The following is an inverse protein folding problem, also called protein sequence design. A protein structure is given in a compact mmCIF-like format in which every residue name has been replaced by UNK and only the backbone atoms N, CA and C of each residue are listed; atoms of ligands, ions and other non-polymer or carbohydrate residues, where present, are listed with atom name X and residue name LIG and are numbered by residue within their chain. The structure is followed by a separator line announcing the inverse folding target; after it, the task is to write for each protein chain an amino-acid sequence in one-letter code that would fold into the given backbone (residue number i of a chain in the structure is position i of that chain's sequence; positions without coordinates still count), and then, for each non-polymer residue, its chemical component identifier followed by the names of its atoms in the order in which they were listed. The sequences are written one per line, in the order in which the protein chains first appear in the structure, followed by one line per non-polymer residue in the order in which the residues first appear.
data_IF_095404585967
#
_entry.id   IF_095404585967
#
_cell.length_a   1.000
_cell.length_b   1.000
_cell.length_c   1.000
_cell.angle_alpha   90.00
_cell.angle_beta   90.00
_cell.angle_gamma   90.00
#
_symmetry.space_group_name_H-M   'P 1'
#
loop_
_entity.id
_entity.type
_entity.pdbx_description
1 polymer ?
#
# COMPACT_ATOMS: atom_id res chain seq x y z
N UNK A 1 -24.42 40.23 -36.68
CA UNK A 1 -24.34 38.96 -36.61
C UNK A 1 -22.65 39.44 -35.92
N UNK A 2 -22.44 40.26 -34.92
CA UNK A 2 -21.29 40.84 -34.59
C UNK A 2 -20.38 39.82 -33.89
N UNK A 3 -19.39 39.31 -33.97
CA UNK A 3 -18.62 38.45 -33.23
C UNK A 3 -17.44 39.22 -32.52
N UNK A 4 -17.95 39.01 -30.82
CA UNK A 4 -17.16 40.00 -30.46
C UNK A 4 -15.95 38.70 -29.92
N UNK A 5 -14.64 39.37 -30.03
CA UNK A 5 -13.47 38.78 -29.98
C UNK A 5 -12.89 39.19 -27.92
N UNK A 6 -13.28 37.35 -27.53
CA UNK A 6 -12.45 37.98 -26.14
C UNK A 6 -11.22 38.63 -25.62
N UNK A 7 -11.03 38.89 -24.69
CA UNK A 7 -9.66 39.41 -23.81
C UNK A 7 -8.38 38.49 -24.51
N UNK A 8 -7.73 39.54 -24.98
CA UNK A 8 -6.47 39.01 -25.74
C UNK A 8 -5.72 38.10 -23.86
N UNK A 9 -4.92 36.89 -24.42
CA UNK A 9 -3.90 36.04 -23.40
C UNK A 9 -2.79 37.30 -23.07
N UNK A 10 -2.46 38.29 -22.05
CA UNK A 10 -1.25 38.72 -21.95
C UNK A 10 -0.66 37.82 -21.46
N UNK A 11 0.63 37.41 -21.67
CA UNK A 11 1.59 36.13 -21.14
C UNK A 11 2.33 36.82 -20.07
N UNK A 12 1.99 38.00 -19.79
CA UNK A 12 3.41 38.79 -18.62
C UNK A 12 3.06 38.89 -16.97
N UNK A 13 1.56 37.90 -16.68
CA UNK A 13 1.63 38.69 -15.31
C UNK A 13 1.84 37.36 -14.64
N UNK A 14 3.13 36.18 -14.56
CA UNK A 14 3.78 35.57 -13.54
C UNK A 14 4.75 36.02 -13.34
N UNK A 15 5.80 37.38 -13.67
CA UNK A 15 6.39 38.36 -13.34
C UNK A 15 6.93 38.92 -11.58
N UNK A 16 6.24 38.37 -10.80
CA UNK A 16 5.76 39.03 -9.87
C UNK A 16 5.69 37.92 -8.19
N UNK A 17 5.34 36.94 -8.48
CA UNK A 17 5.59 36.16 -6.98
C UNK A 17 7.17 36.08 -6.98
N UNK A 18 7.66 36.40 -5.71
CA UNK A 18 8.40 36.44 -4.87
C UNK A 18 8.60 34.67 -4.15
N UNK A 19 9.21 34.04 -4.87
CA UNK A 19 9.58 32.61 -4.53
C UNK A 19 9.95 33.07 -2.81
N UNK A 20 9.23 32.04 -2.27
CA UNK A 20 9.36 32.06 -0.79
C UNK A 20 10.96 30.92 -0.50
N UNK A 21 11.66 31.36 0.28
CA UNK A 21 13.34 30.12 0.62
C UNK A 21 13.07 29.14 0.36
N UNK A 22 14.20 28.89 -0.61
CA UNK A 22 14.36 27.26 -0.64
C UNK A 22 14.87 26.71 0.56
N UNK A 23 14.55 25.90 1.30
CA UNK A 23 15.32 25.44 2.51
C UNK A 23 16.07 24.38 1.86
N UNK A 24 17.02 24.76 2.69
CA UNK A 24 18.58 24.03 2.82
C UNK A 24 18.76 22.86 4.05
N UNK A 25 18.84 21.36 3.80
CA UNK A 25 18.92 20.90 4.80
C UNK A 25 20.64 20.20 4.57
N UNK A 26 20.90 19.81 5.50
CA UNK A 26 22.42 19.24 5.41
C UNK A 26 21.97 17.78 6.06
N UNK A 27 22.22 16.34 5.99
CA UNK A 27 22.37 15.41 6.22
C UNK A 27 23.41 14.97 7.39
N UNK A 28 23.35 13.69 8.66
CA UNK A 28 24.78 13.44 9.24
C UNK A 28 25.52 13.11 8.17
N UNK A 29 25.47 12.90 6.88
CA UNK A 29 26.07 12.33 6.06
C UNK A 29 27.14 13.96 4.98
N UNK A 30 26.59 14.37 5.85
CA UNK A 30 27.41 15.76 4.96
C UNK A 30 26.27 15.83 3.19
N UNK A 31 25.46 15.51 2.66
CA UNK A 31 24.34 15.49 1.88
C UNK A 31 23.75 17.09 1.39
N UNK A 32 23.64 17.56 0.87
CA UNK A 32 22.63 19.10 0.91
C UNK A 32 21.06 18.42 -0.12
N UNK A 33 20.05 19.00 1.23
CA UNK A 33 18.95 18.80 -0.04
C UNK A 33 18.39 19.91 0.16
N UNK A 34 17.70 20.14 -1.47
CA UNK A 34 16.81 21.35 -1.50
C UNK A 34 15.76 20.81 -2.04
N UNK A 35 14.60 21.21 -1.08
CA UNK A 35 13.36 21.02 -1.28
C UNK A 35 12.79 21.99 -1.89
N UNK A 36 11.57 21.35 -2.84
CA UNK A 36 10.67 21.71 -3.82
C UNK A 36 9.04 22.24 -3.11
N UNK A 37 8.83 22.78 -1.77
CA UNK A 37 7.35 22.88 -1.39
C UNK A 37 5.96 22.94 -2.06
N UNK A 38 6.62 23.61 -3.29
CA UNK A 38 5.45 23.78 -4.50
C UNK A 38 5.33 22.68 -5.41
N UNK A 39 6.25 22.19 -5.85
CA UNK A 39 6.55 21.67 -6.93
C UNK A 39 5.60 20.30 -7.06
N UNK A 40 5.28 20.01 -5.96
CA UNK A 40 3.83 18.83 -6.08
C UNK A 40 2.39 19.08 -5.73
N UNK A 41 1.70 18.65 -6.41
CA UNK A 41 0.28 19.42 -6.14
C UNK A 41 -0.22 17.77 -5.46
N UNK A 42 -0.69 17.55 -4.28
CA UNK A 42 -1.26 16.06 -3.41
C UNK A 42 -3.06 16.46 -3.68
N UNK A 43 -3.21 15.76 -5.09
CA UNK A 43 -4.28 16.03 -5.66
C UNK A 43 -5.01 14.92 -4.54
N UNK A 44 -6.42 16.14 -3.61
CA UNK A 44 -7.75 14.80 -3.15
C UNK A 44 -8.66 14.23 -4.16
N UNK A 45 -8.63 13.25 -4.62
CA UNK A 45 -9.23 12.61 -6.18
C UNK A 45 -9.61 10.89 -5.72
N UNK A 46 -9.33 10.41 -4.90
CA UNK A 46 -10.16 9.10 -4.62
C UNK A 46 -9.97 8.83 -3.16
N UNK A 47 -11.27 8.27 -3.03
CA UNK A 47 -10.69 7.38 -1.79
C UNK A 47 -9.69 6.24 -1.59
N UNK A 48 -8.54 6.46 -0.48
CA UNK A 48 -7.44 5.93 -0.71
C UNK A 48 -7.80 4.38 -0.07
N UNK A 49 -7.03 3.13 -0.91
CA UNK A 49 -6.99 2.28 0.45
C UNK A 49 -7.05 2.95 1.91
N UNK A 50 -6.27 3.42 2.15
CA UNK A 50 -6.32 4.18 3.64
C UNK A 50 -7.58 4.71 4.09
N UNK A 51 -8.34 5.67 3.34
CA UNK A 51 -9.58 5.69 3.57
C UNK A 51 -10.51 5.02 3.44
N UNK A 52 -10.64 3.77 2.51
CA UNK A 52 -11.59 2.66 2.28
C UNK A 52 -11.21 1.39 3.86
N UNK A 53 -9.82 1.45 3.95
CA UNK A 53 -9.35 0.87 5.46
C UNK A 53 -10.17 1.78 6.85
N UNK A 54 -10.21 3.03 6.55
CA UNK A 54 -10.67 3.92 7.59
C UNK A 54 -11.94 3.95 7.95
N UNK A 55 -13.00 3.60 6.79
CA UNK A 55 -14.05 3.50 6.78
C UNK A 55 -14.71 1.84 6.45
N UNK A 56 -13.51 0.82 7.02
CA UNK A 56 -14.12 -0.34 7.41
C UNK A 56 -14.20 -0.68 8.81
N UNK A 57 -15.60 -1.23 8.71
CA UNK A 57 -16.06 -1.73 10.26
C UNK A 57 -15.63 -1.57 11.41
N UNK A 58 -14.28 -3.12 10.67
CA UNK A 58 -13.50 -3.17 11.76
C UNK A 58 -12.33 -2.22 12.30
N UNK A 59 -12.56 -1.23 12.16
CA UNK A 59 -11.29 -0.65 12.00
C UNK A 59 -10.99 0.37 13.31
N UNK A 60 -12.35 0.09 14.31
CA UNK A 60 -12.18 0.70 15.38
C UNK A 60 -10.98 0.02 16.04
N UNK A 61 -11.79 -1.55 15.85
CA UNK A 61 -11.11 -2.51 16.56
C UNK A 61 -9.38 -2.77 16.27
N UNK A 62 -8.92 -2.78 15.16
CA UNK A 62 -7.51 -2.87 14.96
C UNK A 62 -6.72 -1.50 15.48
N UNK A 63 -7.41 -0.20 15.84
CA UNK A 63 -6.72 0.83 16.82
C UNK A 63 -6.59 0.52 17.94
N UNK A 64 -7.59 -0.25 18.45
CA UNK A 64 -7.71 -0.89 19.94
C UNK A 64 -6.65 -2.26 19.94
N UNK A 65 -7.16 -3.49 19.53
CA UNK A 65 -6.51 -4.70 19.16
C UNK A 65 -5.67 -4.03 17.92
N UNK A 66 -4.18 -4.61 17.75
CA UNK A 66 -2.95 -4.17 17.12
C UNK A 66 -3.13 -5.91 16.15
N UNK A 67 -3.33 -7.01 16.52
CA UNK A 67 -3.79 -8.12 16.13
C UNK A 67 -5.18 -8.46 15.29
N UNK A 68 -6.46 -7.50 15.65
CA UNK A 68 -7.52 -8.00 15.51
C UNK A 68 -7.49 -8.68 13.82
N UNK A 69 -7.94 -9.59 13.31
CA UNK A 69 -9.24 -10.47 14.49
C UNK A 69 -8.28 -11.67 16.14
N UNK A 70 -7.35 -11.70 15.38
CA UNK A 70 -6.31 -12.63 16.16
C UNK A 70 -6.22 -11.73 17.63
N UNK A 71 -5.72 -13.09 18.95
CA UNK A 71 -6.14 -11.98 20.28
C UNK A 71 -4.52 -11.46 20.62
N UNK A 72 -3.78 -12.03 20.06
CA UNK A 72 -2.51 -11.88 19.87
C UNK A 72 -1.44 -12.32 19.02
N UNK A 73 -0.34 -12.05 19.18
CA UNK A 73 1.03 -11.95 18.19
C UNK A 73 0.59 -14.22 17.27
N UNK A 74 1.08 -14.54 18.92
CA UNK A 74 1.10 -16.51 18.47
C UNK A 74 -0.21 -16.74 18.09
N UNK A 75 -1.65 -15.98 18.56
CA UNK A 75 -2.68 -16.59 17.81
C UNK A 75 -2.59 -16.35 16.18
N UNK A 76 -2.63 -15.30 16.13
CA UNK A 76 -2.09 -15.41 14.61
C UNK A 76 -0.52 -16.35 13.49
N UNK A 77 0.07 -16.77 14.29
CA UNK A 77 1.19 -17.11 13.52
C UNK A 77 0.92 -18.47 13.02
N UNK A 78 -0.41 -19.01 14.39
CA UNK A 78 -0.78 -20.38 14.26
C UNK A 78 -1.90 -20.20 13.22
N UNK A 79 -2.81 -19.17 13.37
CA UNK A 79 -3.53 -19.14 12.44
C UNK A 79 -3.10 -19.05 10.71
N UNK A 80 -2.03 -18.25 10.89
CA UNK A 80 -1.27 -17.76 9.55
C UNK A 80 -0.49 -19.06 8.78
N UNK A 81 0.07 -19.76 9.90
CA UNK A 81 0.87 -21.28 9.16
C UNK A 81 -0.59 -22.05 9.11
N UNK A 82 -1.63 -22.80 9.65
CA UNK A 82 -2.68 -22.94 9.51
C UNK A 82 -3.23 -22.77 7.82
N UNK A 83 -3.58 -21.90 7.63
CA UNK A 83 -3.90 -20.82 6.19
C UNK A 83 -3.17 -21.25 5.27
N UNK A 84 -1.73 -21.30 5.72
CA UNK A 84 -1.00 -21.64 4.33
C UNK A 84 -0.20 -23.21 4.14
N UNK A 85 -0.85 -23.56 4.82
CA UNK A 85 -0.25 -25.45 4.87
C UNK A 85 -0.86 -26.51 4.38
N UNK A 86 -1.90 -26.17 3.27
CA UNK A 86 -2.74 -26.66 2.76
C UNK A 86 -3.60 -28.18 3.04
N UNK A 87 -3.52 -27.61 4.16
CA UNK A 87 -4.58 -29.02 5.08
C UNK A 87 -5.46 -28.84 4.43
N UNK A 88 -6.60 -29.99 4.65
CA UNK A 88 -7.75 -29.88 4.69
C UNK A 88 -8.52 -29.35 5.07
N UNK A 89 -9.87 -28.67 5.05
CA UNK A 89 -10.71 -28.31 6.55
C UNK A 89 -11.00 -29.45 7.42
N UNK A 90 -11.09 -30.97 7.06
CA UNK A 90 -11.40 -31.59 8.10
C UNK A 90 -10.24 -32.07 8.58
N UNK A 91 -8.69 -32.19 7.97
CA UNK A 91 -7.57 -31.89 8.82
C UNK A 91 -7.55 -31.11 9.54
N UNK A 92 -8.13 -29.67 9.33
CA UNK A 92 -7.98 -28.72 10.28
C UNK A 92 -8.17 -28.87 11.36
N UNK A 93 -9.76 -29.14 11.42
CA UNK A 93 -10.31 -29.26 12.72
C UNK A 93 -10.23 -30.67 13.32
N UNK A 94 -9.38 -31.75 12.92
CA UNK A 94 -8.83 -33.10 13.41
C UNK A 94 -8.11 -31.96 14.49
N UNK A 95 -7.22 -31.16 13.74
CA UNK A 95 -6.14 -30.56 14.53
C UNK A 95 -6.58 -29.69 15.95
N UNK A 96 -7.66 -29.19 15.38
CA UNK A 96 -7.67 -27.91 16.21
C UNK A 96 -8.98 -28.40 17.44
N UNK A 97 -9.53 -30.11 17.55
CA UNK A 97 -9.86 -31.05 17.82
C UNK A 97 -8.95 -31.60 19.17
N UNK A 98 -7.22 -31.52 18.86
CA UNK A 98 -6.48 -32.35 19.53
C UNK A 98 -6.38 -31.42 21.32
N UNK A 99 -5.91 -31.77 21.75
CA UNK A 99 -6.06 -31.65 23.50
C UNK A 99 -4.87 -30.68 23.92
N UNK A 100 -3.84 -30.56 23.07
CA UNK A 100 -2.91 -29.61 23.11
C UNK A 100 -3.34 -27.95 22.11
N UNK A 101 -4.35 -28.36 21.13
CA UNK A 101 -4.76 -27.03 20.74
C UNK A 101 -5.72 -26.17 21.29
N UNK A 102 -6.29 -27.41 21.98
CA UNK A 102 -7.59 -26.94 22.83
C UNK A 102 -7.65 -26.03 23.99
N UNK A 103 -5.82 -26.31 24.85
CA UNK A 103 -5.63 -25.71 25.65
C UNK A 103 -4.97 -24.24 24.89
N UNK A 104 -4.42 -23.72 23.83
CA UNK A 104 -4.20 -22.90 23.17
C UNK A 104 -5.39 -21.69 23.52
N UNK A 105 -4.96 -20.09 23.27
CA UNK A 105 -5.91 -18.98 23.45
C UNK A 105 -6.16 -18.91 22.36
N UNK A 106 -6.47 -19.55 21.10
CA UNK A 106 -6.79 -19.36 20.35
C UNK A 106 -8.09 -18.53 19.85
N UNK A 107 -7.97 -17.54 18.64
CA UNK A 107 -9.34 -16.93 18.31
C UNK A 107 -10.42 -17.60 17.18
N UNK A 108 -9.93 -18.91 17.35
CA UNK A 108 -10.79 -20.10 16.10
C UNK A 108 -10.90 -21.43 17.07
N UNK A 109 -12.15 -21.91 16.53
CA UNK A 109 -11.96 -23.53 16.83
C UNK A 109 -12.13 -24.49 15.87
N UNK A 110 -12.97 -23.98 14.54
CA UNK A 110 -12.99 -24.60 13.59
C UNK A 110 -12.30 -24.18 12.22
N UNK A 111 -11.89 -25.02 11.31
CA UNK A 111 -11.58 -24.29 10.17
C UNK A 111 -12.71 -23.71 9.52
N UNK A 112 -13.88 -23.69 9.19
CA UNK A 112 -14.66 -22.86 9.33
C UNK A 112 -14.26 -21.47 10.02
N UNK A 113 -14.47 -21.01 11.21
CA UNK A 113 -13.54 -19.71 11.33
C UNK A 113 -12.73 -19.08 11.05
N UNK A 114 -11.70 -20.49 10.95
CA UNK A 114 -10.38 -19.56 10.46
C UNK A 114 -10.21 -18.90 8.94
N UNK A 115 -11.09 -19.93 8.52
CA UNK A 115 -11.44 -19.42 6.67
C UNK A 115 -12.72 -18.00 7.14
N UNK A 116 -13.46 -18.24 7.52
CA UNK A 116 -14.37 -16.93 7.86
C UNK A 116 -13.57 -15.42 8.51
N UNK A 117 -12.29 -15.54 9.20
CA UNK A 117 -11.25 -15.34 9.72
C UNK A 117 -10.14 -14.10 9.17
N UNK A 118 -10.12 -15.41 7.64
CA UNK A 118 -9.51 -15.08 6.59
C UNK A 118 -9.81 -14.12 5.73
N UNK A 119 -11.08 -14.21 5.61
CA UNK A 119 -12.22 -13.47 4.54
C UNK A 119 -12.52 -11.95 5.51
N UNK A 120 -12.35 -11.64 6.47
CA UNK A 120 -12.52 -10.34 7.19
C UNK A 120 -11.01 -9.44 6.75
N UNK A 121 -9.69 -10.89 6.16
CA UNK A 121 -9.03 -9.53 6.19
C UNK A 121 -8.83 -8.27 4.33
N UNK A 122 -8.59 -7.22 4.76
CA UNK A 122 -8.51 -6.69 3.45
C UNK A 122 -8.07 -7.32 2.30
N UNK A 123 -8.27 -7.79 1.30
CA UNK A 123 -8.21 -8.41 -0.05
C UNK A 123 -6.97 -7.60 -0.35
N UNK A 124 -5.96 -8.43 -0.86
CA UNK A 124 -4.09 -7.52 -1.61
C UNK A 124 -4.98 -7.72 -2.95
N UNK A 125 -3.21 -6.58 -3.79
CA UNK A 125 -3.65 -7.02 -5.10
C UNK A 125 -3.97 -8.27 -5.76
N UNK A 126 -4.98 -8.28 -6.62
CA UNK A 126 -5.64 -9.49 -7.19
C UNK A 126 -4.58 -10.08 -7.88
N UNK A 127 -4.42 -11.48 -8.00
CA UNK A 127 -3.14 -12.32 -8.97
C UNK A 127 -4.30 -12.03 -10.06
N UNK A 128 -3.17 -11.19 -11.71
CA UNK A 128 -4.19 -11.48 -12.98
C UNK A 128 -3.00 -12.66 -13.44
N UNK A 129 -3.45 -12.88 -14.88
CA UNK A 129 -2.45 -14.10 -15.65
C UNK A 129 -3.02 -13.48 -16.99
N UNK A 130 -1.65 -13.58 -18.04
CA UNK A 130 -1.96 -12.70 -19.77
C UNK A 130 -1.43 -14.21 -20.42
N UNK A 131 -1.57 -14.72 -21.12
CA UNK A 131 -0.80 -15.62 -22.07
C UNK A 131 -0.40 -14.54 -23.24
N UNK A 132 1.33 -15.18 -22.96
CA UNK A 132 2.17 -14.20 -24.20
C UNK A 132 2.29 -15.66 -24.72
N UNK A 133 2.23 -14.41 -26.41
CA UNK A 133 2.11 -15.29 -27.56
C UNK A 133 3.63 -15.41 -27.83
N UNK A 134 3.88 -16.53 -28.11
CA UNK A 134 5.32 -16.76 -28.23
C UNK A 134 5.37 -17.29 -30.03
N UNK A 135 6.54 -16.78 -30.53
CA UNK A 135 6.66 -16.99 -32.36
C UNK A 135 6.96 -17.98 -32.52
N UNK A 136 7.09 -18.92 -31.68
CA UNK A 136 7.06 -20.76 -32.03
C UNK A 136 5.82 -21.54 -31.12
N UNK A 137 5.61 -22.52 -32.35
CA UNK A 137 4.21 -23.47 -31.76
C UNK A 137 5.10 -24.06 -30.47
N UNK A 138 5.02 -23.58 -28.77
CA UNK A 138 5.02 -24.31 -28.37
C UNK A 138 3.49 -25.32 -27.41
N UNK A 139 3.94 -26.54 -27.02
CA UNK A 139 2.69 -27.46 -26.71
C UNK A 139 1.99 -26.63 -25.35
N UNK A 140 2.18 -26.12 -24.87
CA UNK A 140 1.90 -25.54 -23.73
C UNK A 140 2.43 -23.71 -24.03
N UNK A 141 1.06 -22.97 -24.04
CA UNK A 141 0.70 -21.51 -23.78
C UNK A 141 1.41 -20.72 -22.77
N UNK A 142 2.51 -19.71 -22.72
CA UNK A 142 3.09 -19.56 -21.59
C UNK A 142 2.67 -18.54 -20.96
N UNK A 143 1.98 -18.58 -19.49
CA UNK A 143 1.28 -17.87 -18.32
C UNK A 143 2.53 -17.10 -18.19
N UNK A 144 2.05 -15.56 -17.83
CA UNK A 144 2.65 -14.90 -17.22
C UNK A 144 1.56 -13.90 -15.97
N UNK A 145 1.96 -14.83 -14.54
CA UNK A 145 1.46 -14.55 -13.83
C UNK A 145 2.25 -12.99 -13.12
N UNK A 146 0.50 -12.06 -13.23
CA UNK A 146 1.28 -10.43 -12.78
C UNK A 146 0.05 -10.17 -11.80
N UNK A 147 0.68 -8.75 -10.88
CA UNK A 147 -0.58 -7.93 -10.27
C UNK A 147 -0.11 -6.63 -10.97
N UNK A 148 -1.44 -6.14 -10.61
CA UNK A 148 -1.64 -4.44 -11.25
C UNK A 148 -1.18 -3.75 -10.84
N UNK A 149 0.28 -2.76 -11.09
CA UNK A 149 1.12 -2.46 -10.97
C UNK A 149 0.76 -0.82 -9.77
N UNK A 150 -0.46 -0.23 -10.24
CA UNK A 150 -1.19 0.48 -9.64
C UNK A 150 -2.07 0.01 -8.06
N UNK A 151 -2.55 -1.00 -8.28
CA UNK A 151 -3.06 -1.54 -7.29
C UNK A 151 -2.14 -2.23 -6.28
N UNK A 152 -0.84 -2.45 -6.22
CA UNK A 152 0.60 -3.02 -5.45
C UNK A 152 0.88 -1.50 -5.15
N UNK A 153 0.81 -0.40 -5.66
CA UNK A 153 1.77 0.89 -5.60
C UNK A 153 0.88 1.73 -4.12
N UNK A 154 -0.58 1.70 -4.52
CA UNK A 154 -1.85 1.80 -3.92
C UNK A 154 -1.59 1.05 -2.75
N UNK A 155 -1.65 -0.38 -1.93
CA UNK A 155 -1.69 -0.84 -0.67
C UNK A 155 -0.66 -0.78 -0.17
N UNK A 156 0.65 -0.49 -1.27
CA UNK A 156 1.81 -0.27 -0.71
C UNK A 156 2.20 0.95 0.02
N UNK A 157 1.30 1.98 -0.44
CA UNK A 157 1.53 3.65 -0.01
C UNK A 157 0.15 3.49 0.97
N UNK A 158 -0.54 2.84 1.30
CA UNK A 158 -1.71 2.98 2.33
C UNK A 158 -1.53 2.05 3.35
N UNK A 159 -0.35 0.94 3.45
CA UNK A 159 0.36 0.18 4.26
C UNK A 159 0.80 0.84 5.96
N UNK A 160 0.00 0.96 7.17
CA UNK A 160 0.08 1.93 8.20
C UNK A 160 1.50 1.97 8.64
N UNK A 161 2.36 0.87 8.07
CA UNK A 161 3.94 1.17 8.50
C UNK A 161 4.37 2.61 7.54
N UNK A 162 3.97 3.21 6.85
CA UNK A 162 4.23 4.16 5.60
C UNK A 162 3.47 5.60 6.22
N UNK A 163 2.97 5.62 7.21
CA UNK A 163 1.88 6.23 7.72
C UNK A 163 3.26 7.48 8.64
N UNK A 164 2.81 8.70 7.87
CA UNK A 164 3.83 9.48 8.66
C UNK A 164 5.72 9.15 8.15
N UNK A 165 5.95 8.11 7.10
CA UNK A 165 7.18 8.14 6.84
C UNK A 165 7.53 8.17 5.46
N UNK A 166 6.38 8.85 4.71
CA UNK A 166 6.61 9.30 3.07
C UNK A 166 6.92 10.28 2.92
N UNK A 167 7.87 10.93 2.50
CA UNK A 167 7.63 12.72 1.78
C UNK A 167 7.45 12.31 0.35
N UNK A 168 7.01 13.15 -0.32
CA UNK A 168 6.16 13.35 -1.34
C UNK A 168 6.70 14.51 -1.70
N UNK A 169 7.62 15.36 -0.92
CA UNK A 169 8.15 16.81 -1.78
C UNK A 169 8.91 16.66 -2.40
N UNK A 170 9.23 16.64 -3.66
CA UNK A 170 10.59 16.79 -4.41
C UNK A 170 11.79 17.48 -3.94
N UNK A 171 12.61 16.71 -3.87
CA UNK A 171 14.29 17.39 -3.38
C UNK A 171 14.92 16.87 -4.43
N UNK A 172 16.23 18.13 -4.22
CA UNK A 172 17.31 17.65 -5.04
C UNK A 172 18.31 17.39 -4.06
N UNK A 173 19.32 16.28 -4.24
CA UNK A 173 20.40 16.11 -3.12
C UNK A 173 21.46 16.36 -4.27
N UNK A 174 22.23 16.79 -3.33
CA UNK A 174 23.67 17.42 -3.64
C UNK A 174 24.90 16.50 -2.87
N UNK A 175 25.98 15.92 -3.60
CA UNK A 175 26.97 15.00 -2.90
C UNK A 175 27.69 16.74 -2.62
N UNK A 176 29.21 16.42 -1.91
CA UNK A 176 29.52 17.95 -1.13
C UNK A 176 30.15 18.47 -2.27
N UNK A 177 30.87 17.79 -3.44
CA UNK A 177 31.77 17.79 -4.63
C UNK A 177 30.49 18.91 -5.66
N UNK A 178 29.16 18.54 -5.45
CA UNK A 178 28.66 19.02 -6.96
C UNK A 178 27.95 20.54 -6.17
N UNK A 179 27.89 21.02 -5.05
CA UNK A 179 27.19 22.04 -4.83
C UNK A 179 27.92 23.62 -4.79
N UNK A 180 29.33 23.01 -5.52
CA UNK A 180 30.34 24.28 -5.69
C UNK A 180 30.33 24.90 -6.87
N UNK A 181 29.65 24.74 -7.56
CA UNK A 181 29.98 25.39 -9.39
C UNK A 181 28.19 26.02 -9.82
#
# INVERSE_FOLDING_TARGET
MDFNPGPTWNGNEYRQLVSPPISVAVDSLGRVFVTFPRAAEIFKGRETILTRFELDLYLVHWHLVPFYPSSNLDDWKVANFLLTSGLSMRTLDEFLSLKATKNMPLSFWMAKDLCAWAELLPSGPRWKFQIIPTMHSMKEPIQLYFQDALDCVEVLFNHLFFKDKMDFTPFQSFTTAEHLV
#
